data_IF_332614321364
#
_entry.id   IF_332614321364
#
_cell.length_a   1.000
_cell.length_b   1.000
_cell.length_c   1.000
_cell.angle_alpha   90.00
_cell.angle_beta   90.00
_cell.angle_gamma   90.00
#
_symmetry.space_group_name_H-M   'P 1'
#
loop_
_entity.id
_entity.type
_entity.pdbx_description
1 polymer ?
#
# COMPACT_ATOMS: atom_id res chain seq x y z
N UNK A 1 -18.59 11.17 8.67
CA UNK A 1 -17.77 11.08 9.73
C UNK A 1 -17.27 10.13 10.27
N UNK A 2 -18.25 8.52 10.80
CA UNK A 2 -17.83 7.63 11.44
C UNK A 2 -16.58 6.58 10.44
N UNK A 3 -16.86 6.43 8.72
CA UNK A 3 -16.22 5.69 7.56
C UNK A 3 -14.93 5.70 7.57
N UNK A 4 -14.56 7.37 8.01
CA UNK A 4 -12.80 8.22 7.88
C UNK A 4 -12.56 7.77 9.19
N UNK A 5 -12.86 8.00 10.42
CA UNK A 5 -12.73 7.52 11.42
C UNK A 5 -11.94 6.31 11.51
N UNK A 6 -12.79 5.18 11.15
CA UNK A 6 -12.51 4.02 10.94
C UNK A 6 -11.24 3.67 10.28
N UNK A 7 -11.22 4.71 9.52
CA UNK A 7 -9.98 4.11 8.33
C UNK A 7 -8.56 4.79 9.13
N UNK A 8 -8.58 5.84 9.75
CA UNK A 8 -7.63 6.46 10.15
C UNK A 8 -7.34 5.48 11.56
N UNK A 9 -8.36 4.91 12.25
CA UNK A 9 -8.13 3.88 13.51
C UNK A 9 -7.43 2.59 12.83
N UNK A 10 -7.50 1.68 11.69
CA UNK A 10 -6.81 1.32 11.28
C UNK A 10 -5.34 1.47 11.19
N UNK A 11 -4.99 2.63 10.31
CA UNK A 11 -3.91 3.41 10.02
C UNK A 11 -2.88 3.64 11.57
N UNK A 12 -3.78 4.19 12.09
CA UNK A 12 -3.36 3.88 13.83
C UNK A 12 -2.41 2.59 14.41
N UNK A 13 -3.38 2.18 14.20
CA UNK A 13 -3.61 0.30 14.52
C UNK A 13 -2.01 -0.15 14.36
N UNK A 14 -2.04 0.14 12.96
CA UNK A 14 -0.75 -0.50 12.04
C UNK A 14 0.38 -0.06 12.18
N UNK A 15 0.44 1.94 12.54
CA UNK A 15 1.67 2.55 13.03
C UNK A 15 1.88 1.92 14.38
N UNK A 16 0.88 1.74 15.48
CA UNK A 16 1.51 1.68 16.72
C UNK A 16 2.08 -0.36 17.05
N UNK A 17 1.37 -0.89 15.82
CA UNK A 17 1.63 -2.66 15.50
C UNK A 17 3.28 -2.60 15.20
N UNK A 18 3.64 -1.70 14.24
CA UNK A 18 4.70 -1.69 13.90
C UNK A 18 5.60 -1.61 14.12
N UNK A 19 5.31 -0.03 15.20
CA UNK A 19 6.71 0.58 15.89
C UNK A 19 6.97 -0.42 17.31
N UNK A 20 6.01 -0.75 17.80
CA UNK A 20 6.42 -1.94 19.22
C UNK A 20 6.77 -2.97 18.78
N UNK A 21 6.42 -3.89 17.20
CA UNK A 21 7.68 -5.45 16.65
C UNK A 21 9.20 -4.56 16.44
N UNK A 22 8.88 -3.04 15.51
CA UNK A 22 10.72 -2.54 15.66
C UNK A 22 11.47 -2.45 16.83
N UNK A 23 10.24 -2.08 17.88
CA UNK A 23 11.15 -1.75 18.91
C UNK A 23 11.39 -2.86 19.89
N UNK A 24 10.64 -4.11 19.78
CA UNK A 24 11.18 -5.81 20.40
C UNK A 24 12.40 -5.81 19.37
N UNK A 25 12.66 -5.87 18.64
CA UNK A 25 13.77 -6.27 18.01
C UNK A 25 14.65 -5.43 17.70
N UNK A 26 14.69 -4.15 18.02
CA UNK A 26 15.94 -3.18 18.25
C UNK A 26 16.63 -3.00 19.74
N UNK A 27 15.48 -4.08 20.92
CA UNK A 27 15.59 -4.55 22.39
C UNK A 27 16.56 -5.72 22.18
N UNK A 28 16.24 -6.61 21.52
CA UNK A 28 16.56 -8.55 21.12
C UNK A 28 17.71 -8.54 20.96
N UNK A 29 17.84 -7.60 19.41
CA UNK A 29 18.88 -8.07 18.38
C UNK A 29 20.11 -6.73 18.20
N UNK A 30 21.31 -7.50 17.73
CA UNK A 30 22.07 -6.55 17.64
C UNK A 30 21.80 -6.26 16.16
N UNK A 31 22.56 -5.09 15.09
CA UNK A 31 22.41 -4.61 13.44
C UNK A 31 23.36 -5.86 13.23
N UNK A 32 22.55 -6.42 11.88
CA UNK A 32 22.63 -8.12 11.43
C UNK A 32 22.80 -8.60 12.27
N UNK A 33 21.65 -8.87 13.27
CA UNK A 33 21.48 -10.01 14.11
C UNK A 33 20.57 -10.64 13.52
N UNK A 34 20.61 -12.61 13.15
CA UNK A 34 19.80 -13.47 12.93
C UNK A 34 19.60 -14.24 13.58
N UNK A 35 17.47 -14.51 13.73
CA UNK A 35 17.58 -15.56 14.61
C UNK A 35 16.52 -16.47 13.37
N UNK A 36 16.87 -17.63 13.79
CA UNK A 36 16.72 -18.76 12.61
C UNK A 36 15.61 -19.20 13.35
N UNK A 37 14.00 -18.89 12.95
CA UNK A 37 12.68 -19.76 13.09
C UNK A 37 12.33 -21.02 12.72
N UNK A 38 12.63 -20.71 11.25
CA UNK A 38 12.14 -21.80 10.41
C UNK A 38 13.72 -21.78 9.46
N UNK A 39 13.63 -23.29 8.47
CA UNK A 39 13.69 -23.49 7.62
C UNK A 39 13.73 -22.41 6.22
N UNK A 40 12.75 -21.64 6.28
CA UNK A 40 12.26 -20.77 5.29
C UNK A 40 11.92 -19.21 5.75
N UNK A 41 12.07 -19.57 7.25
CA UNK A 41 11.65 -17.83 8.08
C UNK A 41 12.90 -17.68 9.31
N UNK A 42 13.36 -16.54 9.23
CA UNK A 42 14.41 -15.72 10.20
C UNK A 42 13.46 -14.49 10.48
N UNK A 43 14.21 -13.93 11.70
CA UNK A 43 14.14 -12.89 12.61
C UNK A 43 15.67 -12.11 12.27
N UNK A 44 15.65 -10.74 11.46
CA UNK A 44 16.57 -10.32 11.30
C UNK A 44 16.43 -8.92 12.06
N UNK A 45 17.92 -8.17 12.05
CA UNK A 45 17.41 -6.62 12.51
C UNK A 45 18.34 -6.17 11.01
N UNK A 46 17.70 -5.63 10.40
CA UNK A 46 18.17 -5.32 8.88
C UNK A 46 17.95 -3.52 9.11
N UNK A 47 18.88 -2.75 8.73
CA UNK A 47 18.24 -1.50 8.72
C UNK A 47 18.88 -1.12 6.98
N UNK A 48 17.39 -0.39 6.94
CA UNK A 48 17.18 0.04 5.53
C UNK A 48 16.76 1.12 5.34
N UNK A 49 18.37 1.87 4.36
CA UNK A 49 18.12 3.20 4.20
C UNK A 49 17.42 4.01 2.90
N UNK A 50 16.90 2.48 2.20
CA UNK A 50 16.15 3.47 0.88
C UNK A 50 16.95 2.59 -0.01
N UNK A 51 17.97 1.15 0.56
CA UNK A 51 18.59 0.83 -1.04
C UNK A 51 17.90 -0.25 -1.40
N UNK A 52 16.93 -0.61 -2.13
CA UNK A 52 16.32 -1.74 -2.55
C UNK A 52 17.06 -2.41 -3.30
N UNK A 53 17.41 -3.97 -3.13
CA UNK A 53 18.81 -3.96 -3.56
C UNK A 53 19.83 -3.80 -4.19
N UNK A 54 20.51 -3.20 -3.54
CA UNK A 54 21.97 -2.18 -3.44
C UNK A 54 21.97 -1.11 -4.27
N UNK A 55 21.09 -1.14 -5.58
CA UNK A 55 20.91 -0.28 -6.10
C UNK A 55 21.37 0.82 -5.83
N UNK A 56 21.62 1.81 -4.89
CA UNK A 56 21.63 2.90 -4.46
C UNK A 56 22.68 2.56 -2.84
N UNK A 57 23.23 1.87 -2.72
CA UNK A 57 23.81 1.76 -1.47
C UNK A 57 24.77 2.77 -0.73
N UNK A 58 25.93 2.97 -1.92
CA UNK A 58 26.51 4.07 -2.03
C UNK A 58 26.35 5.79 -2.20
N UNK A 59 25.16 5.87 -2.44
CA UNK A 59 24.94 7.25 -2.37
C UNK A 59 24.72 7.85 -1.10
N UNK A 60 25.28 9.86 -1.58
CA UNK A 60 24.84 10.38 -0.25
C UNK A 60 24.22 10.69 0.47
N UNK A 61 22.83 9.83 0.75
CA UNK A 61 21.70 10.43 1.38
C UNK A 61 20.40 11.15 1.48
N UNK A 62 20.34 10.87 -0.32
CA UNK A 62 19.04 11.93 -0.86
C UNK A 62 18.28 10.98 -0.92
N UNK A 63 18.58 9.43 -1.19
CA UNK A 63 17.36 8.39 -0.70
C UNK A 63 15.96 8.71 0.35
N UNK A 64 17.00 9.41 1.33
CA UNK A 64 16.05 9.19 2.68
C UNK A 64 14.96 10.51 2.26
N UNK A 65 15.23 11.52 1.80
CA UNK A 65 13.98 12.71 1.94
C UNK A 65 13.30 12.44 0.18
N UNK A 66 13.88 11.90 -0.50
CA UNK A 66 12.74 11.24 -0.99
C UNK A 66 11.36 10.00 -0.99
N UNK A 67 12.27 9.07 0.10
CA UNK A 67 11.23 8.22 0.28
C UNK A 67 10.17 9.26 1.20
N UNK A 68 10.74 9.79 2.20
CA UNK A 68 9.87 10.84 2.96
C UNK A 68 9.02 11.38 2.27
N UNK A 69 9.18 12.52 0.95
CA UNK A 69 8.83 13.01 0.00
C UNK A 69 7.55 11.86 -0.18
N UNK A 70 7.83 11.16 -1.22
CA UNK A 70 7.01 10.05 -1.90
C UNK A 70 5.83 9.88 -0.52
N UNK A 71 6.21 9.12 0.30
CA UNK A 71 5.19 8.53 1.56
C UNK A 71 4.18 10.20 1.98
N UNK A 72 4.64 11.37 2.01
CA UNK A 72 4.00 12.32 2.63
C UNK A 72 2.71 12.46 1.82
N UNK A 73 3.34 12.84 0.43
CA UNK A 73 2.26 12.82 -0.70
C UNK A 73 1.56 11.83 -1.10
N UNK A 74 1.76 10.76 -0.83
CA UNK A 74 1.18 9.38 -0.87
C UNK A 74 -0.25 9.51 0.34
N UNK A 75 -0.10 10.09 1.45
CA UNK A 75 -0.22 9.92 2.71
C UNK A 75 -1.04 11.12 2.55
N UNK A 76 -0.74 12.48 1.86
CA UNK A 76 -1.61 13.72 1.29
C UNK A 76 -2.59 12.87 0.71
N UNK A 77 -2.56 12.27 -0.68
CA UNK A 77 -3.83 11.79 -1.33
C UNK A 77 -4.93 10.93 -1.02
N UNK A 78 -4.15 10.22 0.04
CA UNK A 78 -5.11 8.93 1.00
C UNK A 78 -5.39 9.76 1.54
N UNK A 79 -5.57 11.00 2.48
CA UNK A 79 -6.13 11.82 2.96
C UNK A 79 -7.45 12.37 2.61
N UNK A 80 -7.33 12.76 1.59
CA UNK A 80 -8.16 13.84 0.62
C UNK A 80 -8.83 12.56 -0.17
N UNK A 81 -8.31 11.23 -0.59
CA UNK A 81 -9.27 10.07 -1.30
C UNK A 81 -10.67 9.92 0.10
N UNK A 82 -10.16 9.79 1.46
CA UNK A 82 -11.19 9.01 2.71
C UNK A 82 -11.92 10.76 2.31
N UNK A 83 -11.98 11.42 2.15
CA UNK A 83 -13.38 12.43 2.26
C UNK A 83 -14.42 11.88 0.88
N UNK A 84 -14.09 11.20 0.20
CA UNK A 84 -14.79 10.84 -0.87
C UNK A 84 -16.16 9.68 0.19
N UNK A 85 -17.09 10.20 -0.11
CA UNK A 85 -18.55 9.16 0.27
C UNK A 85 -18.83 7.96 -0.09
N UNK A 86 -18.45 7.88 -1.52
CA UNK A 86 -18.86 6.78 -2.54
C UNK A 86 -17.69 5.82 -2.24
N UNK A 87 -16.60 5.87 -1.34
CA UNK A 87 -15.75 4.58 -0.49
C UNK A 87 -16.45 3.43 -0.49
N UNK A 88 -16.05 2.32 -1.03
CA UNK A 88 -16.32 1.16 -0.51
C UNK A 88 -15.63 0.96 0.94
N UNK A 89 -16.05 -0.10 1.92
CA UNK A 89 -15.38 -0.28 2.99
C UNK A 89 -14.16 -1.34 2.48
N UNK A 90 -13.71 -1.50 1.36
CA UNK A 90 -12.45 -2.55 1.30
C UNK A 90 -12.10 -1.58 0.88
N UNK A 91 -12.21 -0.37 0.21
CA UNK A 91 -11.23 0.84 -0.24
C UNK A 91 -10.71 1.75 0.89
N UNK A 92 -11.65 1.53 1.96
CA UNK A 92 -11.48 2.40 3.08
C UNK A 92 -10.43 2.08 4.33
N UNK A 93 -10.33 0.34 4.08
CA UNK A 93 -9.66 -0.36 4.71
C UNK A 93 -8.12 -0.11 3.91
N UNK A 94 -8.32 -0.22 2.93
CA UNK A 94 -7.09 -0.51 1.92
C UNK A 94 -6.30 0.54 1.87
N UNK A 95 -6.75 1.74 1.99
CA UNK A 95 -6.18 3.17 2.23
C UNK A 95 -6.03 3.68 3.71
N UNK A 96 -6.99 3.11 4.92
CA UNK A 96 -5.96 2.99 6.09
C UNK A 96 -5.03 2.23 6.14
N UNK A 97 -5.05 0.87 5.90
CA UNK A 97 -3.12 0.21 5.30
C UNK A 97 -2.18 0.76 5.29
N UNK A 98 -2.23 1.04 3.34
CA UNK A 98 -1.41 1.90 3.26
C UNK A 98 -1.15 3.15 4.18
N UNK A 99 -1.76 3.88 4.14
CA UNK A 99 -1.67 4.97 5.46
C UNK A 99 -0.93 4.98 6.30
N UNK A 100 -1.12 3.80 7.25
CA UNK A 100 -0.58 3.32 8.31
C UNK A 100 0.69 2.90 8.31
N UNK A 101 0.49 2.30 7.06
CA UNK A 101 2.53 1.80 6.66
C UNK A 101 3.19 3.20 6.09
N UNK A 102 2.71 3.64 5.18
CA UNK A 102 3.34 4.61 5.11
C UNK A 102 3.85 5.86 5.93
N UNK A 103 3.25 5.71 6.97
CA UNK A 103 3.65 6.55 8.10
C UNK A 103 4.42 6.36 9.26
N UNK A 104 4.38 5.42 9.34
CA UNK A 104 5.12 4.24 10.22
C UNK A 104 7.00 3.87 9.78
N UNK A 105 6.62 4.03 8.53
CA UNK A 105 8.14 4.15 7.81
C UNK A 105 8.87 5.88 7.32
N UNK A 106 8.03 6.63 7.21
CA UNK A 106 8.22 8.07 7.53
C UNK A 106 8.86 7.77 8.76
N UNK A 107 8.11 7.85 10.09
CA UNK A 107 8.38 8.12 10.98
C UNK A 107 10.21 7.20 11.45
N UNK A 108 10.45 6.56 11.08
CA UNK A 108 11.86 5.47 11.64
C UNK A 108 12.56 6.61 10.41
N UNK A 109 12.34 6.95 9.35
CA UNK A 109 13.64 7.42 8.41
C UNK A 109 14.05 9.19 9.27
N UNK A 110 12.52 9.96 10.05
CA UNK A 110 12.81 10.48 10.48
C UNK A 110 13.70 10.70 11.75
N UNK A 111 13.25 9.71 12.58
CA UNK A 111 14.02 9.65 14.08
C UNK A 111 15.15 8.86 14.08
N UNK A 112 15.27 7.50 12.87
CA UNK A 112 16.54 6.49 13.21
C UNK A 112 17.52 6.68 12.01
N UNK A 113 16.40 7.41 10.95
CA UNK A 113 17.90 7.70 9.33
C UNK A 113 17.38 6.53 9.01
N UNK A 114 16.92 5.63 8.94
CA UNK A 114 16.48 4.25 8.32
C UNK A 114 15.37 3.76 8.66
N UNK A 115 14.86 2.25 7.96
CA UNK A 115 13.78 1.77 8.29
C UNK A 115 14.35 0.27 8.91
N UNK A 116 13.50 0.07 10.11
CA UNK A 116 14.15 -1.24 10.61
C UNK A 116 13.04 -2.77 9.82
N UNK A 117 13.90 -3.46 9.47
CA UNK A 117 13.67 -4.76 8.66
C UNK A 117 13.77 -5.54 9.27
N UNK A 118 12.69 -6.84 9.32
CA UNK A 118 13.14 -8.30 10.53
C UNK A 118 12.25 -9.27 9.99
N UNK A 119 11.59 -9.66 9.01
CA UNK A 119 11.28 -10.22 8.25
C UNK A 119 11.22 -11.03 7.54
N UNK A 120 12.19 -12.20 7.47
CA UNK A 120 13.14 -12.57 6.21
C UNK A 120 12.32 -14.19 5.61
N UNK A 121 12.21 -14.07 4.56
CA UNK A 121 11.81 -14.79 4.34
C UNK A 121 12.63 -15.74 2.83
N UNK A 122 13.49 -16.67 2.89
CA UNK A 122 14.20 -17.67 1.86
C UNK A 122 14.10 -18.56 1.97
N UNK A 123 14.98 -19.42 0.75
CA UNK A 123 14.88 -20.84 0.19
C UNK A 123 16.36 -20.83 0.13
N UNK A 124 17.12 -21.86 0.51
CA UNK A 124 18.34 -21.89 0.92
C UNK A 124 18.99 -20.56 1.03
N UNK A 125 19.97 -20.32 -0.09
CA UNK A 125 20.56 -19.11 0.06
C UNK A 125 19.74 -17.74 -0.43
N UNK A 126 18.56 -18.17 -1.15
CA UNK A 126 17.56 -17.20 -2.24
C UNK A 126 17.22 -16.29 -0.87
N UNK A 127 17.10 -15.23 -0.99
CA UNK A 127 15.79 -15.09 0.29
C UNK A 127 15.22 -13.64 0.03
N UNK A 128 13.99 -13.21 -0.12
CA UNK A 128 13.06 -12.40 -0.12
C UNK A 128 13.86 -11.29 0.55
N UNK A 129 13.75 -9.59 -0.28
CA UNK A 129 14.72 -8.59 0.88
C UNK A 129 13.99 -8.51 2.02
N UNK A 130 14.70 -8.50 3.48
CA UNK A 130 13.47 -8.09 4.74
C UNK A 130 12.77 -7.27 4.70
N UNK A 131 11.62 -7.34 5.53
CA UNK A 131 10.63 -6.36 5.73
C UNK A 131 9.64 -6.18 6.63
N UNK A 132 9.14 -5.33 6.97
CA UNK A 132 8.07 -5.45 8.49
C UNK A 132 6.40 -5.28 8.35
N UNK A 133 6.16 -5.00 9.39
CA UNK A 133 4.80 -4.91 9.53
C UNK A 133 4.00 -3.89 8.64
N UNK A 134 4.74 -2.47 8.25
CA UNK A 134 4.29 -1.20 7.68
C UNK A 134 4.33 -1.60 6.23
N UNK A 135 5.56 -2.61 5.83
CA UNK A 135 5.38 -3.12 3.94
C UNK A 135 4.35 -3.88 3.97
N UNK A 136 4.18 -4.78 4.86
CA UNK A 136 3.20 -5.87 5.08
C UNK A 136 1.69 -5.13 4.62
N UNK A 137 1.72 -4.24 5.47
CA UNK A 137 0.31 -3.27 5.52
C UNK A 137 -0.05 -2.33 4.14
N UNK A 138 1.19 -1.74 3.25
CA UNK A 138 1.40 -1.56 2.19
C UNK A 138 0.43 -2.60 1.13
N UNK A 139 1.48 -3.40 1.17
CA UNK A 139 1.44 -4.24 0.19
C UNK A 139 -0.04 -5.03 0.16
N UNK A 140 -0.76 -5.68 1.62
CA UNK A 140 -1.67 -5.70 1.92
C UNK A 140 -3.60 -4.61 1.54
N UNK A 141 -2.99 -3.31 1.80
CA UNK A 141 -3.79 -2.23 1.53
C UNK A 141 -3.88 -1.84 0.07
N UNK A 142 -2.65 -2.32 -1.07
CA UNK A 142 -2.35 -2.38 -2.04
C UNK A 142 -3.73 -3.17 -2.68
N UNK A 143 -3.09 -4.98 -2.40
CA UNK A 143 -4.02 -5.70 -3.24
C UNK A 143 -5.66 -5.12 -3.06
N UNK A 144 -5.85 -4.68 -1.66
CA UNK A 144 -7.32 -4.62 -1.06
C UNK A 144 -7.89 -3.87 -2.12
N UNK A 145 -7.14 -2.77 -2.59
CA UNK A 145 -8.18 -1.38 -3.35
C UNK A 145 -7.88 -2.29 -4.81
N UNK A 146 -6.94 -3.16 -5.51
CA UNK A 146 -6.91 -3.61 -6.73
C UNK A 146 -8.38 -4.48 -7.14
N UNK A 147 -8.65 -4.89 -5.59
CA UNK A 147 -9.72 -6.12 -5.76
C UNK A 147 -10.94 -5.61 -5.91
N UNK A 148 -11.01 -4.11 -5.08
CA UNK A 148 -12.44 -3.69 -5.06
C UNK A 148 -12.41 -2.99 -6.81
N UNK A 149 -11.38 -2.43 -6.89
CA UNK A 149 -11.49 -1.94 -8.49
C UNK A 149 -12.42 -2.83 -9.67
N UNK A 150 -11.77 -4.34 -9.33
CA UNK A 150 -12.17 -5.25 -10.14
C UNK A 150 -13.78 -5.37 -10.08
N UNK A 151 -14.22 -5.35 -8.95
CA UNK A 151 -15.38 -5.63 -8.86
C UNK A 151 -16.04 -4.40 -9.27
N UNK A 152 -15.93 -3.03 -9.39
CA UNK A 152 -16.54 -2.27 -9.85
C UNK A 152 -16.68 -2.07 -10.90
N UNK A 153 -16.00 -2.12 -11.47
CA UNK A 153 -15.81 -2.48 -13.17
C UNK A 153 -17.40 -2.62 -13.72
N UNK A 154 -18.26 -2.30 -14.06
CA UNK A 154 -19.62 -2.43 -14.89
C UNK A 154 -19.21 -3.11 -16.64
N UNK A 155 -19.23 -3.90 -16.59
CA UNK A 155 -19.17 -4.29 -18.30
C UNK A 155 -19.84 -3.60 -19.02
N UNK A 156 -19.65 -2.20 -19.63
CA UNK A 156 -20.45 -1.62 -20.51
C UNK A 156 -20.60 -2.51 -21.31
N UNK A 157 -21.58 -2.89 -21.57
CA UNK A 157 -22.46 -3.75 -22.76
C UNK A 157 -22.29 -2.59 -23.87
N UNK A 158 -22.10 -2.82 -24.86
CA UNK A 158 -21.81 -2.14 -25.97
C UNK A 158 -23.81 -1.88 -26.16
N UNK A 159 -23.76 -0.09 -26.08
CA UNK A 159 -25.21 0.08 -26.41
C UNK A 159 -25.75 0.48 -27.92
N UNK A 160 -25.98 -1.02 -28.56
CA UNK A 160 -26.63 -0.99 -30.09
C UNK A 160 -28.05 -0.30 -29.50
N UNK A 161 -27.89 0.94 -29.64
CA UNK A 161 -29.45 1.94 -29.81
C UNK A 161 -28.90 2.57 -31.44
N UNK A 162 -29.39 1.68 -32.24
CA UNK A 162 -29.13 2.56 -33.70
C UNK A 162 -30.57 1.59 -34.01
N UNK A 163 -31.38 2.01 -33.73
CA UNK A 163 -33.09 1.77 -34.36
C UNK A 163 -33.22 2.26 -35.77
N UNK A 164 -32.81 2.04 -36.41
CA UNK A 164 -32.92 2.97 -38.10
C UNK A 164 -35.13 3.08 -38.27
N UNK A 165 -35.43 4.72 -37.51
CA UNK A 165 -36.42 4.97 -37.72
C UNK A 165 -36.12 5.40 -39.28
N UNK A 166 -36.80 4.44 -39.98
CA UNK A 166 -37.85 4.72 -41.50
C UNK A 166 -38.81 5.31 -41.49
N UNK A 167 -38.92 6.76 -42.00
CA UNK A 167 -39.98 7.25 -42.11
C UNK A 167 -40.77 6.41 -43.56
N UNK A 168 -42.18 5.71 -43.11
CA UNK A 168 -42.76 5.19 -44.17
C UNK A 168 -43.37 6.68 -44.93
N UNK A 169 -43.26 6.27 -46.82
CA UNK A 169 -43.58 7.02 -47.39
C UNK A 169 -45.11 6.79 -47.58
N UNK A 170 -46.18 7.75 -47.30
CA UNK A 170 -47.49 7.78 -47.89
C UNK A 170 -47.11 8.38 -48.94
N UNK A 171 -47.35 7.33 -50.27
CA UNK A 171 -47.91 7.47 -51.22
C UNK A 171 -49.20 7.36 -51.63
N UNK A 172 -49.67 8.87 -51.50
CA UNK A 172 -51.05 9.40 -52.15
C UNK A 172 -51.19 9.08 -53.69
N UNK A 173 -52.10 8.12 -54.07
CA UNK A 173 -52.48 7.96 -55.34
C UNK A 173 -53.95 8.80 -55.36
N UNK A 174 -53.53 10.07 -56.79
CA UNK A 174 -54.59 10.27 -57.20
C UNK A 174 -55.64 9.58 -58.40
N UNK A 175 -56.76 9.98 -58.47
CA UNK A 175 -57.72 9.93 -59.22
C UNK A 175 -57.87 8.08 -59.73
#
# INVERSE_FOLDING_TARGET
MFKRLFALGIAALVIVFDQLSKSLIMQHFQPGGVQRITDFFDLVYARNTGAAFSLFADQPGWQRGFFITIALLASAVILVLLQRKSLSLMARIGLGLILGGALANVFDRLTLGYVVDFLWFHIRQYGWPAFNVADSAIVLGAALLIFDGMKTSPHQAPNTKTAVDRPSDKVTGCD
#
